data_IF_304691929056
#
_entry.id   IF_304691929056
#
_cell.length_a   1.000
_cell.length_b   1.000
_cell.length_c   1.000
_cell.angle_alpha   90.00
_cell.angle_beta   90.00
_cell.angle_gamma   90.00
#
_symmetry.space_group_name_H-M   'P 1'
#
loop_
_entity.id
_entity.type
_entity.pdbx_description
1 polymer ?
#
# COMPACT_ATOMS: atom_id res chain seq x y z
N UNK A 1 -47.47 110.84 6.93
CA UNK A 1 -46.79 109.63 6.32
C UNK A 1 -45.58 109.51 7.01
N UNK A 2 -45.78 108.62 8.64
CA UNK A 2 -44.89 107.97 9.18
C UNK A 2 -44.10 106.24 8.55
N UNK A 3 -42.61 106.16 8.50
CA UNK A 3 -42.56 105.67 7.84
C UNK A 3 -43.22 103.78 9.03
N UNK A 4 -43.08 102.56 7.92
CA UNK A 4 -43.95 101.32 8.35
C UNK A 4 -42.23 100.97 9.05
N UNK A 5 -42.41 99.99 10.19
CA UNK A 5 -41.38 99.24 10.60
C UNK A 5 -41.03 98.21 10.09
N UNK A 6 -39.69 97.26 10.17
CA UNK A 6 -39.24 96.34 9.42
C UNK A 6 -39.41 95.34 10.11
N UNK A 7 -39.57 94.29 8.84
CA UNK A 7 -39.86 92.82 8.62
C UNK A 7 -39.12 91.99 9.66
N UNK A 8 -39.36 91.02 10.72
CA UNK A 8 -38.66 90.43 11.01
C UNK A 8 -37.71 89.72 10.76
N UNK A 9 -36.22 89.43 10.67
CA UNK A 9 -35.28 88.84 10.22
C UNK A 9 -35.44 87.33 10.54
N UNK A 10 -35.66 86.37 9.54
CA UNK A 10 -35.56 85.32 9.73
C UNK A 10 -34.29 84.92 9.92
N UNK A 11 -34.05 84.42 11.09
CA UNK A 11 -32.68 83.53 11.78
C UNK A 11 -32.90 82.16 11.01
N UNK A 12 -31.66 82.12 9.97
CA UNK A 12 -31.68 80.96 9.35
C UNK A 12 -30.45 80.17 10.63
N UNK A 13 -30.72 79.64 11.10
CA UNK A 13 -30.21 78.12 11.98
C UNK A 13 -29.43 77.74 10.65
N UNK A 14 -28.21 78.12 10.73
CA UNK A 14 -27.34 77.25 10.39
C UNK A 14 -27.44 75.86 10.65
N UNK A 15 -28.16 74.73 9.64
CA UNK A 15 -28.24 73.22 10.40
C UNK A 15 -26.69 73.10 9.60
N UNK A 16 -25.52 73.11 10.31
CA UNK A 16 -24.55 72.07 10.06
C UNK A 16 -24.71 70.92 9.46
N UNK A 17 -24.62 70.91 8.00
CA UNK A 17 -25.31 69.86 6.55
C UNK A 17 -24.53 68.70 7.65
N UNK A 18 -24.95 67.67 8.27
CA UNK A 18 -23.95 65.58 8.47
C UNK A 18 -24.14 65.24 7.18
N UNK A 19 -24.73 65.74 5.84
CA UNK A 19 -24.63 64.73 4.73
C UNK A 19 -23.46 64.33 3.85
N UNK A 20 -22.41 65.42 4.57
CA UNK A 20 -20.97 65.45 3.94
C UNK A 20 -20.27 64.56 4.82
N UNK A 21 -20.83 63.98 6.37
CA UNK A 21 -20.09 62.98 7.33
C UNK A 21 -20.48 62.00 7.32
N UNK A 22 -22.05 61.64 6.56
CA UNK A 22 -22.36 60.08 6.47
C UNK A 22 -21.90 59.34 4.89
N UNK A 23 -21.50 60.31 4.02
CA UNK A 23 -20.92 59.91 2.65
C UNK A 23 -19.25 59.83 2.79
N UNK A 24 -18.20 60.47 4.17
CA UNK A 24 -16.94 59.88 4.31
C UNK A 24 -17.21 58.48 4.81
N UNK A 25 -17.93 58.64 5.99
CA UNK A 25 -18.43 56.94 6.76
C UNK A 25 -18.70 55.72 6.19
N UNK A 26 -19.21 56.05 5.11
CA UNK A 26 -19.34 55.19 4.01
C UNK A 26 -18.66 55.10 3.11
N UNK A 27 -17.67 55.78 2.62
CA UNK A 27 -16.23 55.62 1.50
C UNK A 27 -15.32 54.83 2.58
N UNK A 28 -15.03 55.38 3.67
CA UNK A 28 -13.99 54.68 4.88
C UNK A 28 -14.69 53.14 5.34
N UNK A 29 -15.92 53.31 5.46
CA UNK A 29 -16.65 51.49 5.55
C UNK A 29 -16.38 51.17 4.33
N UNK A 30 -16.62 51.07 3.31
CA UNK A 30 -16.36 50.46 1.54
C UNK A 30 -14.91 50.17 1.39
N UNK A 31 -14.08 51.41 1.78
CA UNK A 31 -13.10 50.82 1.65
C UNK A 31 -11.93 50.15 2.67
N UNK A 32 -12.54 50.19 3.76
CA UNK A 32 -12.12 48.82 4.86
C UNK A 32 -12.83 47.50 4.77
N UNK A 33 -13.87 47.67 4.67
CA UNK A 33 -14.61 46.24 4.26
C UNK A 33 -13.98 45.86 2.56
N UNK A 34 -13.47 46.81 1.77
CA UNK A 34 -12.44 46.04 0.28
C UNK A 34 -10.84 45.88 0.82
N UNK A 35 -10.19 46.33 1.79
CA UNK A 35 -9.18 46.21 2.19
C UNK A 35 -9.15 44.56 3.05
N UNK A 36 -10.18 44.13 3.94
CA UNK A 36 -10.76 43.60 4.25
C UNK A 36 -10.82 41.95 3.60
N UNK A 37 -11.61 42.32 2.38
CA UNK A 37 -11.36 41.25 1.69
C UNK A 37 -10.54 40.97 0.80
N UNK A 38 -10.14 42.20 0.34
CA UNK A 38 -8.72 41.49 -0.35
C UNK A 38 -7.61 40.80 0.53
N UNK A 39 -7.23 41.05 1.85
CA UNK A 39 -6.42 40.24 2.97
C UNK A 39 -7.52 38.83 2.93
N UNK A 40 -8.28 38.87 2.93
CA UNK A 40 -8.86 37.35 2.95
C UNK A 40 -8.96 36.23 2.21
N UNK A 41 -9.00 37.47 0.45
CA UNK A 41 -8.62 36.48 -0.63
C UNK A 41 -6.95 36.10 -0.87
N UNK A 42 -5.87 36.44 -0.39
CA UNK A 42 -4.73 36.76 -0.14
C UNK A 42 -4.59 35.06 0.51
N UNK A 43 -5.05 35.64 1.62
CA UNK A 43 -4.98 34.58 2.86
C UNK A 43 -5.76 32.90 2.24
N UNK A 44 -6.85 33.38 1.57
CA UNK A 44 -7.52 31.80 0.94
C UNK A 44 -6.69 31.34 -0.23
N UNK A 45 -5.55 32.49 -0.84
CA UNK A 45 -4.80 31.73 -1.88
C UNK A 45 -3.37 31.44 -1.30
N UNK A 46 -2.97 31.88 -0.48
CA UNK A 46 -1.45 31.32 0.40
C UNK A 46 -2.01 30.01 0.63
N UNK A 47 -3.47 29.56 1.30
CA UNK A 47 -3.89 28.29 1.47
C UNK A 47 -4.15 27.29 0.54
N UNK A 48 -3.93 28.02 -0.40
CA UNK A 48 -4.08 27.17 -1.74
C UNK A 48 -3.65 26.78 -2.20
N UNK A 49 -2.69 27.24 -2.15
CA UNK A 49 -1.16 27.27 -2.97
C UNK A 49 0.22 25.84 -1.85
N UNK A 50 -0.24 26.03 -0.11
CA UNK A 50 0.17 25.41 0.54
C UNK A 50 -0.29 24.33 0.37
N UNK A 51 -1.87 24.03 0.42
CA UNK A 51 -2.43 22.32 0.03
C UNK A 51 -1.25 22.05 -1.11
N UNK A 52 -1.20 22.42 -2.24
CA UNK A 52 -0.90 22.23 -3.74
C UNK A 52 0.36 21.55 -3.54
N UNK A 53 1.37 22.45 -2.72
CA UNK A 53 2.47 22.11 -2.95
C UNK A 53 2.79 20.47 -2.12
N UNK A 54 2.18 20.81 -0.64
CA UNK A 54 1.89 19.91 0.22
C UNK A 54 2.10 18.57 -0.37
N UNK A 55 0.73 18.76 -1.39
CA UNK A 55 0.26 17.37 -1.88
C UNK A 55 1.44 16.64 -2.83
N UNK A 56 1.67 17.74 -3.85
CA UNK A 56 3.30 17.31 -4.67
C UNK A 56 3.93 16.54 -3.70
N UNK A 57 4.22 17.26 -2.66
CA UNK A 57 5.16 16.24 -1.68
C UNK A 57 4.95 14.90 -1.21
N UNK A 58 3.35 14.65 -1.38
CA UNK A 58 3.03 13.93 -0.65
C UNK A 58 3.10 12.52 -1.98
N UNK A 59 2.59 12.84 -2.90
CA UNK A 59 2.22 12.38 -4.12
C UNK A 59 3.99 11.93 -4.52
N UNK A 60 5.06 13.00 -4.50
CA UNK A 60 6.50 12.18 -5.02
C UNK A 60 6.99 11.43 -3.86
N UNK A 61 6.84 11.44 -2.64
CA UNK A 61 7.21 10.51 -1.35
C UNK A 61 6.64 8.75 -1.84
N UNK A 62 5.59 9.69 -1.78
CA UNK A 62 4.82 7.67 -1.63
C UNK A 62 5.14 6.88 -3.35
N UNK A 63 5.48 7.78 -4.48
CA UNK A 63 6.05 7.18 -5.32
C UNK A 63 7.32 6.85 -5.33
N UNK A 64 8.24 7.12 -4.61
CA UNK A 64 9.44 7.35 -3.93
C UNK A 64 9.88 6.08 -3.15
N UNK A 65 8.97 6.08 -2.01
CA UNK A 65 8.54 4.90 -1.02
C UNK A 65 8.19 3.20 -1.81
N UNK A 66 7.48 3.57 -2.58
CA UNK A 66 7.26 2.20 -3.63
C UNK A 66 8.05 1.86 -4.78
N UNK A 67 8.83 3.18 -5.05
CA UNK A 67 9.81 2.75 -5.88
C UNK A 67 11.11 1.44 -5.58
N UNK A 68 11.38 1.53 -4.10
CA UNK A 68 12.42 0.75 -3.54
C UNK A 68 11.39 -0.72 -3.85
N UNK A 69 10.37 -1.33 -3.73
CA UNK A 69 10.08 -2.15 -4.25
C UNK A 69 10.15 -2.65 -6.01
N UNK A 70 10.05 -1.68 -6.57
CA UNK A 70 10.46 -1.58 -8.13
C UNK A 70 11.99 -1.87 -8.50
N UNK A 71 12.51 -1.40 -7.69
CA UNK A 71 14.28 -1.96 -7.72
C UNK A 71 15.09 -3.06 -7.68
N UNK A 72 14.27 -3.51 -6.11
CA UNK A 72 14.51 -4.81 -5.58
C UNK A 72 14.04 -5.57 -6.74
N UNK A 73 12.68 -5.60 -7.09
CA UNK A 73 12.32 -6.33 -7.74
C UNK A 73 12.67 -6.92 -9.20
N UNK A 74 13.12 -5.50 -9.75
CA UNK A 74 14.08 -5.40 -11.35
C UNK A 74 15.31 -6.45 -11.15
N UNK A 75 16.19 -5.97 -9.73
CA UNK A 75 17.24 -6.91 -9.97
C UNK A 75 17.15 -8.52 -9.64
N UNK A 76 15.85 -8.89 -8.77
CA UNK A 76 15.39 -10.04 -8.59
C UNK A 76 15.43 -11.01 -10.11
N UNK A 77 14.45 -9.71 -10.90
CA UNK A 77 13.95 -10.13 -12.96
C UNK A 77 15.39 -10.53 -13.32
N UNK A 78 16.79 -9.50 -12.71
CA UNK A 78 17.75 -9.73 -14.12
C UNK A 78 18.74 -10.90 -13.93
N UNK A 79 18.26 -11.48 -11.87
CA UNK A 79 19.43 -12.58 -11.58
C UNK A 79 18.54 -13.59 -12.08
N UNK A 80 17.00 -13.76 -12.56
CA UNK A 80 16.71 -14.78 -13.23
C UNK A 80 16.22 -15.27 -12.11
N UNK A 81 15.58 -14.95 -10.61
CA UNK A 81 14.77 -14.92 -9.41
C UNK A 81 13.07 -13.87 -10.03
N UNK A 82 12.49 -14.72 -9.45
CA UNK A 82 10.79 -13.96 -9.36
C UNK A 82 11.14 -12.74 -7.71
N UNK A 83 10.93 -11.83 -8.70
CA UNK A 83 10.13 -10.38 -7.51
C UNK A 83 9.88 -10.92 -6.59
N UNK A 84 10.00 -10.52 -5.20
CA UNK A 84 9.10 -10.69 -4.06
C UNK A 84 9.03 -9.42 -3.53
N UNK A 85 7.92 -8.16 -3.16
CA UNK A 85 7.42 -7.72 -3.44
C UNK A 85 7.24 -7.76 -1.51
N UNK A 86 8.79 -7.46 -0.89
CA UNK A 86 8.64 -7.45 0.71
C UNK A 86 9.00 -6.11 0.90
N UNK A 87 7.88 -5.18 1.37
CA UNK A 87 8.02 -4.17 2.20
C UNK A 87 9.60 -3.34 3.02
N UNK A 88 10.22 -2.93 3.19
CA UNK A 88 11.40 -2.77 4.24
C UNK A 88 11.00 -1.27 3.77
N UNK A 89 10.88 -0.95 5.73
CA UNK A 89 10.21 0.32 5.70
C UNK A 89 11.25 1.31 5.77
N UNK A 90 12.62 0.70 6.49
CA UNK A 90 13.90 2.03 6.27
C UNK A 90 14.07 2.19 4.93
N UNK A 91 14.33 1.34 3.99
CA UNK A 91 14.51 1.44 2.59
C UNK A 91 13.69 2.63 2.07
N UNK A 92 12.35 2.34 2.18
CA UNK A 92 11.28 2.85 1.76
C UNK A 92 11.02 4.58 2.36
N UNK A 93 11.53 4.35 3.72
CA UNK A 93 11.33 5.97 4.57
C UNK A 93 12.33 6.63 4.01
N UNK A 94 13.75 6.60 3.81
CA UNK A 94 14.92 6.92 3.24
C UNK A 94 14.30 7.71 2.24
N UNK A 95 13.95 7.12 0.99
CA UNK A 95 13.64 7.18 -0.01
C UNK A 95 12.19 8.29 0.15
N UNK A 96 11.15 8.23 0.76
CA UNK A 96 9.98 8.48 0.87
C UNK A 96 11.17 10.43 1.69
N UNK A 97 11.72 10.69 2.41
CA UNK A 97 12.24 11.50 2.93
C UNK A 97 13.45 12.28 2.11
N UNK A 98 14.22 11.50 1.24
CA UNK A 98 15.05 12.53 0.25
C UNK A 98 13.48 13.27 -0.72
N UNK A 99 12.78 12.53 -1.24
CA UNK A 99 11.77 13.07 -1.99
C UNK A 99 10.61 14.32 -1.65
N UNK A 100 10.41 13.80 -0.02
CA UNK A 100 9.77 15.03 0.77
C UNK A 100 10.51 16.07 0.76
N UNK A 101 11.61 16.11 1.30
CA UNK A 101 12.93 17.26 1.55
C UNK A 101 12.71 18.17 0.18
N UNK A 102 13.08 17.56 -1.12
CA UNK A 102 13.28 17.76 -2.14
C UNK A 102 11.55 18.72 -2.47
N UNK A 103 11.02 18.72 -1.73
CA UNK A 103 9.49 18.84 -2.08
C UNK A 103 9.03 19.94 -0.86
N UNK A 104 10.00 20.74 0.20
CA UNK A 104 9.78 21.23 1.20
C UNK A 104 8.86 21.02 2.21
N UNK A 105 8.89 18.95 2.26
CA UNK A 105 8.21 18.49 3.44
C UNK A 105 9.17 17.93 4.17
N UNK A 106 8.43 17.18 5.52
CA UNK A 106 8.98 16.04 6.14
C UNK A 106 8.04 15.30 6.56
N UNK A 107 8.51 13.75 6.30
CA UNK A 107 7.91 12.09 6.21
C UNK A 107 7.44 12.42 7.71
N UNK A 108 5.83 12.60 7.90
CA UNK A 108 4.85 11.82 9.32
C UNK A 108 5.17 10.27 9.78
N UNK A 109 4.63 9.74 8.73
CA UNK A 109 4.26 8.64 8.80
C UNK A 109 4.08 7.88 7.55
N UNK A 110 4.56 6.54 7.78
CA UNK A 110 5.01 5.48 6.52
C UNK A 110 4.46 3.94 6.44
N UNK A 111 3.22 3.41 6.41
CA UNK A 111 3.00 2.37 6.04
C UNK A 111 2.72 1.48 4.98
N UNK A 112 2.78 0.54 5.07
CA UNK A 112 2.49 -0.50 4.15
C UNK A 112 1.26 -1.26 4.04
N UNK A 113 0.41 -1.64 2.75
CA UNK A 113 -0.43 -2.20 3.20
C UNK A 113 -0.69 -3.52 1.94
N UNK A 114 -1.40 -4.12 1.35
CA UNK A 114 -1.90 -5.44 0.48
C UNK A 114 -2.89 -5.66 0.52
N UNK A 115 -3.39 -6.22 -0.89
CA UNK A 115 -4.66 -7.14 -0.84
C UNK A 115 -4.52 -8.95 -0.71
N UNK A 116 -3.44 -8.71 0.04
CA UNK A 116 -3.02 -10.74 -0.07
C UNK A 116 -2.59 -10.74 1.26
N UNK A 117 -3.29 -10.58 2.40
CA UNK A 117 -3.00 -11.05 3.85
C UNK A 117 -1.97 -10.20 5.01
N UNK A 118 -1.66 -9.18 3.89
CA UNK A 118 -0.34 -8.15 4.45
C UNK A 118 1.03 -8.45 4.77
N UNK A 119 1.23 -9.20 3.85
CA UNK A 119 2.49 -9.79 3.51
C UNK A 119 3.09 -9.27 2.69
N UNK A 120 3.13 -8.66 1.45
CA UNK A 120 3.70 -8.11 0.33
C UNK A 120 4.11 -6.48 1.05
N UNK A 121 2.74 -6.31 1.47
CA UNK A 121 3.36 -4.24 1.39
C UNK A 121 3.32 -3.67 -0.01
N UNK A 122 3.24 -4.15 -1.23
CA UNK A 122 3.17 -3.51 -2.34
C UNK A 122 2.05 -2.42 -2.69
N UNK A 123 1.23 -2.01 -1.47
CA UNK A 123 0.69 -0.13 -1.18
C UNK A 123 1.02 0.73 -0.21
N UNK A 124 1.86 1.39 -0.82
CA UNK A 124 2.64 2.34 0.77
C UNK A 124 1.63 3.68 0.26
N UNK A 125 1.24 4.23 1.78
CA UNK A 125 0.76 5.04 2.63
C UNK A 125 2.10 6.52 3.14
N UNK A 126 1.74 7.18 2.27
CA UNK A 126 3.08 8.32 3.29
C UNK A 126 2.09 9.75 3.56
N UNK A 127 2.19 9.92 4.84
CA UNK A 127 1.96 10.86 5.42
C UNK A 127 2.90 12.34 5.52
N UNK A 128 2.99 13.54 5.05
CA UNK A 128 3.96 14.14 4.77
C UNK A 128 3.34 15.99 5.34
N UNK A 129 4.51 16.55 6.31
CA UNK A 129 4.41 17.92 6.87
C UNK A 129 4.96 18.94 6.00
N UNK A 130 4.41 20.06 5.63
CA UNK A 130 4.95 20.90 4.84
C UNK A 130 5.82 21.51 6.00
N UNK A 131 7.57 21.93 5.17
CA UNK A 131 8.43 22.82 6.18
C UNK A 131 8.29 23.94 6.73
N UNK A 132 6.61 24.46 5.96
CA UNK A 132 6.26 26.38 5.58
C UNK A 132 5.48 26.30 6.66
N UNK A 133 4.99 27.56 7.40
CA UNK A 133 4.00 27.19 8.60
C UNK A 133 4.03 28.78 8.45
N UNK A 134 2.33 29.11 8.83
CA UNK A 134 2.55 30.52 9.38
C UNK A 134 2.27 30.49 10.74
N UNK A 135 2.89 31.89 11.37
CA UNK A 135 2.76 32.08 12.71
C UNK A 135 1.90 33.10 12.96
N UNK A 136 1.17 33.61 13.92
CA UNK A 136 0.78 34.40 14.24
C UNK A 136 1.93 35.62 14.50
N UNK A 137 1.52 36.88 14.21
CA UNK A 137 2.41 38.06 14.68
C UNK A 137 2.97 38.18 16.04
N UNK A 138 4.21 38.68 16.32
CA UNK A 138 4.33 38.72 17.63
C UNK A 138 4.25 39.97 17.87
N UNK A 139 3.65 40.22 19.17
CA UNK A 139 3.14 42.08 19.65
C UNK A 139 4.10 42.80 19.64
N UNK A 140 5.49 42.67 19.68
CA UNK A 140 6.84 42.98 19.47
C UNK A 140 7.09 43.68 18.50
N UNK A 141 6.58 42.98 17.46
CA UNK A 141 6.87 42.96 15.91
C UNK A 141 8.04 42.67 15.53
N UNK A 142 8.74 41.69 16.28
CA UNK A 142 10.47 40.72 15.99
C UNK A 142 10.07 39.74 15.00
N UNK A 143 8.52 39.62 14.64
CA UNK A 143 8.00 38.34 13.32
C UNK A 143 7.12 39.01 12.65
N UNK A 144 7.60 39.25 11.33
CA UNK A 144 6.69 39.69 10.45
C UNK A 144 5.50 38.98 10.05
N UNK A 145 4.50 39.08 9.15
CA UNK A 145 3.63 38.27 8.14
C UNK A 145 4.59 37.72 7.09
N UNK A 146 4.49 36.12 7.39
CA UNK A 146 5.24 35.55 6.66
C UNK A 146 5.18 33.90 6.50
N UNK A 147 5.57 33.60 5.51
CA UNK A 147 6.01 32.27 5.40
C UNK A 147 7.49 32.00 6.56
N UNK A 148 7.18 30.96 7.36
CA UNK A 148 8.15 30.72 8.28
C UNK A 148 8.57 29.45 8.25
N UNK A 149 10.08 28.45 7.96
CA UNK A 149 10.40 27.39 8.56
C UNK A 149 10.06 26.71 9.77
N UNK A 150 9.56 25.72 9.87
CA UNK A 150 8.77 25.03 10.91
C UNK A 150 10.18 24.37 11.14
N UNK A 151 10.22 24.82 13.01
CA UNK A 151 11.48 24.40 13.92
C UNK A 151 10.97 23.26 14.68
N UNK A 152 9.47 22.22 14.32
CA UNK A 152 9.55 21.43 15.18
C UNK A 152 8.72 21.30 16.40
N UNK A 153 9.32 22.65 17.16
CA UNK A 153 8.28 23.52 18.53
C UNK A 153 7.40 24.25 18.09
N UNK A 154 6.42 23.98 17.43
CA UNK A 154 5.54 24.44 16.72
C UNK A 154 4.34 24.64 18.69
N UNK A 155 3.88 25.96 18.21
CA UNK A 155 2.85 26.09 19.48
C UNK A 155 1.49 26.14 18.68
N UNK A 156 0.56 26.16 19.72
CA UNK A 156 -1.23 25.87 19.56
C UNK A 156 -1.48 26.84 17.82
N UNK A 157 -0.94 27.87 18.05
CA UNK A 157 -1.24 28.46 17.38
C UNK A 157 -0.76 28.77 15.86
N UNK A 158 0.09 27.74 15.35
CA UNK A 158 0.89 27.43 13.98
C UNK A 158 0.17 26.94 12.94
N UNK A 159 -0.14 27.27 11.83
CA UNK A 159 -0.58 26.51 10.70
C UNK A 159 0.34 26.25 10.30
N UNK A 160 0.12 24.63 9.93
CA UNK A 160 1.06 23.85 8.91
C UNK A 160 -0.08 22.78 7.88
N UNK A 161 0.38 23.02 6.76
CA UNK A 161 -0.12 21.92 5.76
C UNK A 161 0.20 20.49 6.03
N UNK A 162 -0.80 19.54 6.20
CA UNK A 162 -0.45 17.84 6.12
C UNK A 162 -1.17 17.44 5.16
N UNK A 163 -0.34 16.37 4.24
CA UNK A 163 -0.98 15.72 3.29
C UNK A 163 -0.68 14.05 2.95
N UNK A 164 -1.55 13.12 2.56
CA UNK A 164 -1.13 11.90 2.60
C UNK A 164 -1.28 11.36 0.85
N UNK A 165 -0.40 10.76 0.41
CA UNK A 165 -0.30 10.52 -1.13
C UNK A 165 -0.47 8.11 -1.12
N UNK A 166 -0.76 7.35 -1.58
CA UNK A 166 -0.54 6.57 -1.31
C UNK A 166 -0.46 5.66 -3.01
N UNK A 167 0.90 4.77 -3.10
CA UNK A 167 1.06 4.83 -4.06
C UNK A 167 0.91 2.71 -4.28
N UNK A 168 1.25 2.19 -5.62
CA UNK A 168 1.06 0.90 -5.63
C UNK A 168 2.40 0.62 -6.47
N UNK A 169 3.03 -0.64 -6.06
CA UNK A 169 3.54 -1.34 -7.09
C UNK A 169 2.82 -2.62 -7.65
N UNK A 170 2.75 -2.41 -8.83
CA UNK A 170 1.95 -3.45 -9.86
C UNK A 170 3.04 -4.47 -10.30
N UNK A 171 3.18 -5.96 -10.00
CA UNK A 171 4.44 -6.95 -10.60
C UNK A 171 3.43 -7.66 -12.14
N UNK A 172 4.11 -7.65 -13.22
CA UNK A 172 3.80 -8.24 -14.49
C UNK A 172 3.41 -9.65 -14.01
N UNK A 173 2.53 -10.18 -14.62
CA UNK A 173 2.77 -12.10 -14.99
C UNK A 173 4.51 -12.53 -15.95
N UNK A 174 4.92 -12.92 -15.34
CA UNK A 174 6.09 -13.46 -15.32
C UNK A 174 6.10 -14.90 -15.39
N UNK A 175 6.75 -15.39 -16.63
CA UNK A 175 7.38 -16.94 -16.11
C UNK A 175 8.95 -17.25 -16.93
N UNK A 176 9.29 -18.73 -16.73
CA UNK A 176 10.30 -18.74 -17.28
C UNK A 176 10.39 -19.81 -18.56
N UNK A 177 11.64 -19.24 -19.78
CA UNK A 177 12.03 -20.23 -20.35
C UNK A 177 13.50 -20.12 -20.25
N UNK A 178 13.95 -20.98 -21.77
CA UNK A 178 15.08 -21.43 -21.88
C UNK A 178 16.20 -20.37 -21.82
N UNK A 179 15.53 -19.60 -22.00
CA UNK A 179 16.67 -18.08 -22.24
C UNK A 179 16.43 -17.44 -20.77
N UNK A 180 15.57 -17.67 -20.07
CA UNK A 180 15.95 -16.80 -18.43
C UNK A 180 13.88 -16.69 -18.02
N UNK A 181 13.77 -15.42 -17.68
CA UNK A 181 12.69 -14.58 -17.38
C UNK A 181 12.27 -14.18 -18.25
N UNK A 182 11.18 -13.79 -18.83
CA UNK A 182 10.18 -13.01 -19.56
C UNK A 182 9.08 -12.65 -18.67
N UNK A 183 8.57 -11.53 -18.73
CA UNK A 183 7.50 -10.85 -18.02
C UNK A 183 6.79 -9.93 -19.10
N UNK A 184 5.36 -9.62 -18.96
CA UNK A 184 4.59 -8.93 -20.19
C UNK A 184 4.90 -9.22 -21.73
N UNK A 185 5.33 -10.62 -22.10
CA UNK A 185 5.40 -11.03 -23.28
C UNK A 185 7.46 -10.75 -23.56
N UNK A 186 7.76 -10.42 -23.03
CA UNK A 186 9.57 -9.92 -23.68
C UNK A 186 10.47 -10.84 -22.51
N UNK A 187 11.80 -11.18 -22.86
CA UNK A 187 12.38 -11.22 -21.76
C UNK A 187 13.37 -10.60 -21.36
N UNK A 188 13.37 -10.61 -20.00
CA UNK A 188 14.21 -9.71 -19.14
C UNK A 188 16.34 -10.02 -19.24
N UNK A 189 16.62 -8.66 -20.01
CA UNK A 189 17.85 -8.95 -20.43
C UNK A 189 18.62 -7.88 -19.64
N UNK A 190 18.03 -7.14 -19.25
CA UNK A 190 18.60 -5.44 -18.45
C UNK A 190 17.80 -5.24 -17.47
N UNK A 191 17.90 -4.61 -16.67
CA UNK A 191 17.96 -3.79 -15.12
C UNK A 191 16.86 -2.85 -15.75
N UNK A 192 17.06 -1.79 -17.08
CA UNK A 192 16.16 -0.96 -17.17
C UNK A 192 14.94 -1.34 -18.04
N UNK A 193 14.73 -2.62 -18.22
CA UNK A 193 13.49 -3.58 -18.87
C UNK A 193 13.13 -4.00 -17.79
N UNK A 194 13.85 -4.53 -16.51
CA UNK A 194 13.25 -5.10 -15.36
C UNK A 194 12.26 -3.87 -14.65
N UNK A 195 12.90 -3.24 -14.39
CA UNK A 195 12.15 -1.53 -14.24
C UNK A 195 10.77 -1.30 -14.38
N UNK A 196 11.15 -1.37 -15.96
CA UNK A 196 9.66 -0.75 -16.92
C UNK A 196 8.69 -1.81 -16.83
N UNK A 197 8.68 -3.11 -16.43
CA UNK A 197 7.83 -3.89 -16.38
C UNK A 197 6.98 -4.25 -14.92
N UNK A 198 7.53 -3.49 -13.77
CA UNK A 198 6.84 -3.19 -12.76
C UNK A 198 6.39 -1.92 -12.32
N UNK A 199 4.83 -1.50 -12.32
CA UNK A 199 4.34 -0.49 -12.42
C UNK A 199 4.40 0.40 -11.26
N UNK A 200 4.40 1.40 -11.11
CA UNK A 200 4.09 2.33 -10.61
C UNK A 200 3.30 3.31 -10.33
N UNK A 201 2.33 3.56 -9.70
CA UNK A 201 1.56 4.61 -9.69
C UNK A 201 0.81 5.50 -8.53
N UNK A 202 -0.14 6.27 -8.25
CA UNK A 202 -0.26 6.60 -7.64
C UNK A 202 -1.95 5.87 -7.12
N UNK A 203 -2.71 5.50 -5.84
CA UNK A 203 -3.68 4.88 -6.19
C UNK A 203 -4.61 6.09 -4.66
N UNK A 204 -6.24 5.97 -4.76
CA UNK A 204 -7.19 6.39 -3.70
C UNK A 204 -7.32 5.46 -2.71
N UNK A 205 -7.15 4.11 -2.47
CA UNK A 205 -7.23 3.59 -1.30
C UNK A 205 -5.92 2.79 -0.71
N UNK A 206 -6.04 2.48 0.44
CA UNK A 206 -5.06 1.48 0.89
C UNK A 206 -5.28 0.32 0.63
N UNK A 207 -4.71 -1.02 0.62
CA UNK A 207 -4.80 -2.36 0.85
C UNK A 207 -5.50 -2.69 1.54
N UNK A 208 -6.85 -4.10 1.31
CA UNK A 208 -7.51 -4.47 2.46
C UNK A 208 -6.88 -5.08 3.87
N UNK A 209 -5.33 -5.52 3.67
CA UNK A 209 -4.64 -5.82 4.96
C UNK A 209 -3.70 -5.03 5.52
N UNK A 210 -3.13 -4.58 6.34
CA UNK A 210 -2.16 -3.84 6.76
C UNK A 210 -1.20 -4.68 6.49
N UNK A 211 0.62 -4.33 6.19
CA UNK A 211 1.20 -5.03 6.05
C UNK A 211 1.76 -5.16 7.94
N UNK A 212 2.03 -6.55 7.65
CA UNK A 212 2.71 -7.39 9.03
C UNK A 212 3.35 -8.05 8.89
N UNK A 213 5.25 -7.85 8.49
CA UNK A 213 6.31 -8.81 8.31
C UNK A 213 5.98 -9.82 9.33
N UNK A 214 5.67 -9.22 10.65
CA UNK A 214 5.58 -10.66 11.68
C UNK A 214 4.13 -11.40 11.86
N UNK A 215 3.25 -10.87 10.98
CA UNK A 215 2.25 -11.83 10.86
C UNK A 215 2.59 -13.53 10.63
N UNK A 216 2.11 -14.40 11.89
CA UNK A 216 2.87 -15.29 12.11
C UNK A 216 1.91 -16.06 11.36
N UNK A 217 2.95 -17.32 10.22
CA UNK A 217 2.62 -18.44 9.81
C UNK A 217 3.42 -19.24 11.27
N UNK A 218 2.43 -20.00 12.00
CA UNK A 218 2.58 -20.77 12.84
C UNK A 218 2.99 -21.98 12.35
N UNK A 219 4.17 -22.24 12.59
CA UNK A 219 4.97 -23.44 12.03
C UNK A 219 5.68 -24.14 12.82
N UNK A 220 6.04 -25.11 13.64
CA UNK A 220 6.01 -25.90 14.15
C UNK A 220 6.86 -27.34 14.27
N UNK A 221 7.35 -27.47 12.43
CA UNK A 221 8.04 -28.69 12.21
C UNK A 221 9.26 -28.43 11.94
N UNK A 222 10.03 -29.25 11.82
CA UNK A 222 11.66 -29.34 11.02
C UNK A 222 11.39 -28.69 9.57
N UNK A 223 12.69 -27.78 9.09
CA UNK A 223 12.48 -27.30 7.43
C UNK A 223 12.97 -28.69 6.95
N UNK A 224 12.54 -29.34 5.96
CA UNK A 224 13.02 -30.48 5.69
C UNK A 224 13.66 -30.31 3.92
N UNK A 225 14.73 -31.24 4.06
CA UNK A 225 15.41 -30.84 2.12
C UNK A 225 14.53 -31.94 1.18
N UNK A 226 14.56 -31.82 -0.23
CA UNK A 226 13.64 -32.53 -0.85
C UNK A 226 14.13 -33.88 -0.92
N UNK A 227 15.50 -33.99 -0.71
CA UNK A 227 15.83 -35.61 -0.57
C UNK A 227 15.16 -36.47 0.64
N UNK A 228 14.41 -36.05 1.72
CA UNK A 228 13.98 -36.50 2.82
C UNK A 228 12.55 -37.01 2.17
N UNK A 229 11.93 -36.00 1.37
CA UNK A 229 10.58 -35.99 0.90
C UNK A 229 10.68 -37.19 -0.24
N UNK A 230 11.65 -37.98 -0.45
CA UNK A 230 11.67 -38.97 -1.45
C UNK A 230 11.96 -38.53 -2.91
N UNK A 231 11.96 -39.22 -3.99
CA UNK A 231 11.96 -38.98 -5.25
C UNK A 231 10.44 -37.74 -5.95
N UNK A 232 11.14 -36.78 -5.32
CA UNK A 232 10.37 -35.99 -5.70
C UNK A 232 10.97 -35.23 -7.12
N UNK A 233 9.68 -35.10 -8.20
CA UNK A 233 10.16 -34.20 -9.57
C UNK A 233 10.53 -32.85 -9.28
N UNK A 234 11.63 -32.43 -10.01
CA UNK A 234 12.54 -31.08 -9.79
C UNK A 234 11.79 -30.15 -9.96
N UNK A 235 10.55 -29.49 -10.48
CA UNK A 235 9.37 -28.50 -10.38
C UNK A 235 9.05 -28.23 -8.72
N UNK A 236 8.73 -29.44 -8.31
CA UNK A 236 7.93 -30.08 -7.15
C UNK A 236 8.75 -29.74 -5.93
N UNK A 237 10.13 -30.03 -6.50
CA UNK A 237 11.24 -29.93 -5.55
C UNK A 237 11.51 -28.13 -4.80
N UNK A 238 11.18 -27.47 -6.54
CA UNK A 238 12.31 -25.86 -6.22
C UNK A 238 10.72 -25.75 -5.71
N UNK A 239 9.59 -26.10 -5.69
CA UNK A 239 8.40 -25.24 -4.99
C UNK A 239 8.32 -25.76 -3.92
N UNK A 240 8.85 -26.71 -2.86
CA UNK A 240 8.78 -27.19 -1.72
C UNK A 240 10.14 -26.21 -1.13
N UNK A 241 11.18 -26.16 -1.77
CA UNK A 241 12.27 -25.32 -1.22
C UNK A 241 11.91 -23.89 -1.40
N UNK A 242 11.17 -22.96 -2.02
CA UNK A 242 10.12 -22.05 -2.28
C UNK A 242 9.84 -21.78 -1.28
N UNK A 243 8.51 -22.58 -0.85
CA UNK A 243 7.88 -22.17 0.07
C UNK A 243 8.32 -22.42 1.30
N UNK A 244 9.47 -23.13 1.76
CA UNK A 244 10.39 -23.14 2.90
C UNK A 244 11.27 -21.71 3.35
N UNK A 245 11.50 -21.14 2.16
CA UNK A 245 12.32 -20.09 2.47
C UNK A 245 10.65 -18.86 2.50
N UNK A 246 10.28 -19.02 2.05
CA UNK A 246 8.82 -17.86 2.28
C UNK A 246 8.32 -17.99 3.15
N UNK A 247 7.50 -19.70 4.52
CA UNK A 247 6.62 -19.68 5.26
C UNK A 247 7.91 -20.99 5.67
N UNK A 248 9.13 -20.11 6.93
CA UNK A 248 10.13 -21.12 7.09
C UNK A 248 8.86 -22.33 8.62
N UNK A 249 8.84 -23.58 8.10
CA UNK A 249 8.50 -24.34 9.05
C UNK A 249 6.75 -24.47 9.14
N UNK A 250 6.00 -23.74 8.28
CA UNK A 250 4.35 -23.35 8.16
C UNK A 250 3.82 -24.99 8.64
N UNK A 251 4.49 -25.78 8.50
CA UNK A 251 3.81 -27.10 8.27
C UNK A 251 4.68 -28.37 10.21
N UNK A 252 3.67 -28.48 10.42
CA UNK A 252 4.22 -29.70 11.33
C UNK A 252 4.87 -30.73 10.75
N UNK A 253 4.87 -31.32 9.81
CA UNK A 253 5.64 -32.34 8.90
C UNK A 253 5.01 -32.00 7.60
N UNK A 254 6.08 -33.64 6.61
CA UNK A 254 5.75 -33.16 5.00
C UNK A 254 5.60 -34.34 5.23
N UNK A 255 5.05 -34.88 4.00
CA UNK A 255 5.41 -36.14 2.97
C UNK A 255 5.08 -36.08 1.66
N UNK A 256 6.30 -36.41 0.85
CA UNK A 256 6.31 -36.07 -0.41
C UNK A 256 6.07 -37.62 -1.44
N UNK A 257 7.33 -38.05 -2.47
CA UNK A 257 6.78 -39.03 -2.76
C UNK A 257 6.51 -40.74 -1.96
N UNK A 258 5.50 -41.10 -2.83
CA UNK A 258 5.17 -42.68 -2.60
C UNK A 258 4.21 -43.54 -3.39
N UNK A 259 4.62 -44.27 -3.67
CA UNK A 259 3.64 -45.24 -4.81
C UNK A 259 2.43 -45.38 -4.92
N UNK A 260 2.01 -44.44 -4.97
CA UNK A 260 0.52 -43.94 -5.79
C UNK A 260 0.12 -43.77 -7.41
N UNK A 261 0.08 -45.02 -8.24
CA UNK A 261 0.00 -44.45 -9.20
C UNK A 261 -1.10 -43.37 -10.14
N UNK A 262 -2.20 -43.30 -8.72
CA UNK A 262 -3.56 -42.85 -9.41
C UNK A 262 -3.14 -41.31 -8.58
N UNK A 263 -2.11 -40.78 -7.79
CA UNK A 263 -2.03 -39.54 -7.47
C UNK A 263 -0.92 -39.02 -8.33
N UNK A 264 -0.58 -37.61 -8.05
CA UNK A 264 0.42 -36.21 -8.18
C UNK A 264 1.77 -37.67 -7.03
N UNK A 265 1.83 -37.90 -6.07
CA UNK A 265 2.21 -38.63 -5.20
C UNK A 265 3.48 -39.83 -5.69
N UNK A 266 2.50 -40.32 -6.54
CA UNK A 266 3.13 -41.67 -7.37
C UNK A 266 4.17 -40.69 -8.38
N UNK A 267 4.09 -39.70 -8.98
CA UNK A 267 4.85 -38.98 -9.90
C UNK A 267 5.70 -37.99 -9.04
N UNK A 268 6.04 -38.06 -7.59
CA UNK A 268 7.00 -37.24 -7.10
C UNK A 268 6.32 -35.62 -7.05
N UNK A 269 4.96 -35.91 -7.94
CA UNK A 269 4.57 -34.05 -8.07
C UNK A 269 3.70 -33.38 -7.19
N UNK A 270 3.33 -34.18 -5.64
CA UNK A 270 2.99 -33.66 -4.76
C UNK A 270 3.28 -33.74 -3.38
N UNK A 271 3.42 -32.53 -2.53
CA UNK A 271 3.69 -32.84 -0.80
C UNK A 271 2.25 -32.38 -0.24
N UNK A 272 2.48 -33.49 0.53
CA UNK A 272 1.19 -32.95 1.65
C UNK A 272 2.04 -32.15 2.94
N UNK A 273 1.60 -31.09 3.14
CA UNK A 273 1.84 -30.04 4.47
C UNK A 273 1.15 -30.68 5.55
N UNK A 274 1.55 -31.49 6.66
CA UNK A 274 0.77 -31.16 8.14
C UNK A 274 0.08 -30.20 8.91
N UNK A 275 -0.50 -29.45 8.99
CA UNK A 275 -1.23 -28.80 9.55
C UNK A 275 -1.83 -29.16 10.83
N UNK A 276 -2.39 -30.69 11.03
CA UNK A 276 -2.09 -30.52 11.90
C UNK A 276 -1.70 -31.93 12.29
N UNK A 277 -1.52 -32.82 13.75
CA UNK A 277 -1.41 -34.41 13.75
C UNK A 277 -2.60 -35.34 12.94
N UNK A 278 -2.33 -36.61 12.03
CA UNK A 278 -2.72 -37.31 11.23
C UNK A 278 -4.44 -37.63 11.80
N UNK A 279 -5.45 -37.07 10.87
CA UNK A 279 -6.78 -37.49 11.46
C UNK A 279 -7.29 -36.04 12.31
N UNK A 280 -6.53 -35.23 12.63
CA UNK A 280 -7.09 -34.19 13.36
C UNK A 280 -7.49 -32.71 13.08
N UNK A 281 -7.76 -31.92 13.67
CA UNK A 281 -8.32 -30.78 13.09
C UNK A 281 -7.29 -29.22 13.53
N UNK A 282 -6.63 -28.86 12.55
CA UNK A 282 -5.79 -27.45 12.58
C UNK A 282 -6.69 -26.39 13.64
N UNK A 283 -5.49 -26.07 14.84
CA UNK A 283 -5.70 -24.96 15.46
C UNK A 283 -6.25 -23.74 14.52
N UNK A 284 -7.30 -23.02 15.22
CA UNK A 284 -7.23 -21.74 14.46
C UNK A 284 -6.17 -20.85 13.61
N UNK A 285 -5.17 -20.69 14.57
CA UNK A 285 -3.86 -20.35 14.12
C UNK A 285 -3.41 -21.55 13.07
N UNK A 286 -3.14 -22.53 12.57
CA UNK A 286 -2.48 -23.49 11.85
C UNK A 286 -3.69 -23.48 10.66
N UNK A 287 -4.99 -23.35 10.99
CA UNK A 287 -5.57 -22.57 9.63
C UNK A 287 -5.79 -21.61 9.39
N UNK A 288 -5.26 -20.58 9.67
CA UNK A 288 -5.13 -19.29 9.06
C UNK A 288 -3.76 -19.31 8.49
N UNK A 289 -2.63 -19.85 8.83
CA UNK A 289 -1.33 -19.89 8.08
C UNK A 289 -1.63 -21.03 6.93
N UNK A 290 -2.60 -22.15 7.22
CA UNK A 290 -2.77 -22.81 5.70
C UNK A 290 -3.44 -21.41 4.55
N UNK A 291 -4.36 -20.88 5.22
CA UNK A 291 -5.11 -19.79 4.12
C UNK A 291 -3.91 -19.25 3.79
N UNK A 292 -3.09 -18.31 4.38
CA UNK A 292 -2.01 -18.11 3.81
C UNK A 292 -1.45 -18.40 2.91
N UNK A 293 -0.69 -19.45 3.30
CA UNK A 293 0.23 -20.48 2.12
C UNK A 293 -0.41 -20.37 0.94
N UNK A 294 -1.33 -20.86 1.13
CA UNK A 294 -2.30 -21.38 -0.39
C UNK A 294 -2.68 -20.32 -1.07
N UNK A 295 -3.43 -19.22 -0.61
CA UNK A 295 -3.47 -17.96 -0.77
C UNK A 295 -2.28 -17.48 -1.94
N UNK A 296 -1.24 -17.48 -1.70
CA UNK A 296 0.32 -17.12 -2.05
C UNK A 296 0.71 -18.19 -3.24
N UNK A 297 0.27 -19.45 -2.70
CA UNK A 297 0.60 -20.08 -4.04
C UNK A 297 -0.22 -20.27 -4.64
N UNK A 298 -1.92 -20.17 -4.78
CA UNK A 298 -2.63 -19.74 -5.73
C UNK A 298 -2.20 -18.35 -6.65
N UNK A 299 -1.72 -17.31 -6.32
CA UNK A 299 -1.04 -16.09 -6.54
C UNK A 299 0.28 -16.37 -7.22
N UNK A 300 0.96 -17.06 -6.80
CA UNK A 300 2.14 -17.62 -7.36
C UNK A 300 2.20 -18.92 -8.57
N UNK A 301 0.97 -19.11 -8.71
CA UNK A 301 0.75 -21.08 -8.78
C UNK A 301 1.42 -21.31 -10.54
N UNK A 302 0.98 -20.25 -11.63
CA UNK A 302 1.83 -20.04 -12.74
C UNK A 302 3.44 -20.33 -13.10
N UNK A 303 3.82 -19.45 -11.94
CA UNK A 303 5.51 -19.40 -11.76
C UNK A 303 6.10 -20.04 -11.43
N UNK A 304 5.07 -21.14 -10.47
CA UNK A 304 5.87 -22.38 -9.66
C UNK A 304 5.16 -23.19 -10.32
N UNK A 305 4.62 -23.99 -11.43
CA UNK A 305 3.97 -24.76 -11.92
C UNK A 305 3.04 -25.37 -11.39
N UNK A 306 2.34 -24.99 -10.57
CA UNK A 306 1.62 -25.62 -9.75
C UNK A 306 -0.08 -25.89 -10.60
N UNK A 307 0.15 -27.46 -10.02
CA UNK A 307 -1.39 -27.75 -10.83
C UNK A 307 -2.56 -27.86 -9.35
N UNK A 308 -2.54 -27.59 -8.60
CA UNK A 308 -3.46 -27.72 -7.89
C UNK A 308 -3.10 -27.90 -6.85
N UNK A 309 -4.81 -27.87 -5.67
CA UNK A 309 -4.25 -27.57 -4.57
C UNK A 309 -5.41 -28.02 -3.65
N UNK A 310 -5.34 -28.83 -2.67
CA UNK A 310 -6.40 -29.79 -1.73
C UNK A 310 -6.35 -29.01 -0.45
N UNK A 311 -7.39 -28.69 0.27
CA UNK A 311 -7.41 -28.00 2.06
C UNK A 311 -9.05 -28.28 2.30
N UNK A 312 -9.23 -28.50 3.53
CA UNK A 312 -10.30 -28.58 4.17
C UNK A 312 -11.74 -28.57 3.25
N UNK A 313 -11.65 -29.89 2.70
CA UNK A 313 -13.11 -30.30 1.65
C UNK A 313 -13.12 -29.39 0.80
N UNK A 314 -12.39 -28.92 0.32
CA UNK A 314 -11.82 -27.77 -0.95
C UNK A 314 -10.43 -27.80 -1.79
N UNK A 315 -10.86 -27.54 -3.27
CA UNK A 315 -10.34 -27.93 -4.42
C UNK A 315 -9.83 -26.27 -4.99
N UNK A 316 -9.02 -25.99 -5.71
CA UNK A 316 -8.58 -25.32 -6.38
C UNK A 316 -7.34 -25.85 -7.52
N UNK A 317 -7.62 -25.91 -9.25
CA UNK A 317 -7.06 -26.23 -9.74
C UNK A 317 -6.69 -25.70 -11.09
N UNK A 318 -5.61 -25.44 -10.95
CA UNK A 318 -4.72 -24.17 -11.81
C UNK A 318 -5.14 -24.25 -13.25
N UNK A 319 -5.54 -25.40 -13.83
CA UNK A 319 -6.43 -25.42 -15.20
C UNK A 319 -7.99 -24.88 -15.17
N UNK A 320 -8.72 -24.87 -14.62
CA UNK A 320 -10.35 -24.60 -14.77
C UNK A 320 -10.34 -23.69 -13.47
N UNK A 321 -10.13 -23.00 -12.45
CA UNK A 321 -10.02 -22.29 -11.48
C UNK A 321 -9.28 -21.00 -11.62
N UNK A 322 -10.21 -19.93 -11.57
CA UNK A 322 -9.39 -18.43 -11.61
C UNK A 322 -8.01 -18.14 -10.22
N UNK A 323 -7.19 -17.31 -10.54
CA UNK A 323 -6.16 -16.72 -9.84
C UNK A 323 -6.58 -15.80 -8.86
N UNK A 324 -7.03 -15.75 -7.44
CA UNK A 324 -7.43 -15.18 -6.03
C UNK A 324 -7.77 -15.61 -5.23
N UNK A 325 -7.91 -15.35 -3.96
CA UNK A 325 -8.24 -15.40 -2.30
C UNK A 325 -9.15 -17.17 -2.54
N UNK A 326 -8.29 -17.98 -1.94
CA UNK A 326 -9.23 -19.21 -1.75
C UNK A 326 -10.04 -19.17 -1.55
N UNK A 327 -10.88 -18.37 -0.36
CA UNK A 327 -12.08 -18.31 -0.32
C UNK A 327 -13.15 -18.24 -1.26
N UNK A 328 -12.79 -17.16 -1.97
CA UNK A 328 -13.55 -16.80 -3.36
C UNK A 328 -13.50 -17.82 -4.92
N UNK A 329 -11.95 -18.68 -4.76
CA UNK A 329 -11.79 -19.39 -6.11
C UNK A 329 -11.62 -21.27 -5.45
N UNK A 330 -11.72 -21.35 -3.96
CA UNK A 330 -12.51 -22.76 -3.83
C UNK A 330 -13.28 -23.82 -4.27
N UNK A 331 -13.10 -24.49 -5.00
CA UNK A 331 -14.77 -25.69 -5.33
C UNK A 331 -14.48 -26.63 -4.11
N UNK A 332 -16.28 -26.86 -3.59
CA UNK A 332 -16.28 -27.84 -2.84
C UNK A 332 -16.22 -29.05 -3.71
N UNK A 333 -15.69 -30.40 -2.40
CA UNK A 333 -15.53 -32.07 -2.41
C UNK A 333 -16.73 -32.17 -1.87
N UNK A 334 -16.50 -33.53 -2.13
CA UNK A 334 -17.83 -33.92 -1.16
C UNK A 334 -16.57 -34.86 -0.76
N UNK A 335 -17.63 -34.81 1.20
CA UNK A 335 -17.28 -35.67 2.28
C UNK A 335 -16.49 -37.62 1.57
N UNK A 336 -15.27 -37.72 2.23
CA UNK A 336 -14.69 -39.28 1.59
C UNK A 336 -14.52 -39.96 3.22
N UNK A 337 -14.88 -39.27 4.08
CA UNK A 337 -14.93 -40.38 5.53
C UNK A 337 -14.29 -40.06 6.37
N UNK A 338 -13.47 -39.51 6.55
CA UNK A 338 -12.03 -38.66 7.35
C UNK A 338 -11.65 -37.43 7.11
N UNK A 339 -10.91 -37.01 7.91
CA UNK A 339 -10.60 -35.31 8.14
C UNK A 339 -9.28 -35.90 7.43
N UNK A 340 -8.29 -36.61 6.64
CA UNK A 340 -7.28 -37.02 6.33
C UNK A 340 -7.85 -37.60 5.01
N UNK A 341 -8.65 -37.69 4.15
CA UNK A 341 -9.28 -38.30 2.90
C UNK A 341 -9.67 -36.78 2.55
N UNK A 342 -10.30 -35.91 3.35
CA UNK A 342 -11.30 -35.17 3.37
C UNK A 342 -9.72 -33.66 3.32
N UNK A 343 -8.83 -33.88 3.60
CA UNK A 343 -7.70 -32.83 3.62
C UNK A 343 -7.61 -31.94 4.43
N UNK A 344 -8.25 -32.18 5.54
CA UNK A 344 -8.71 -31.30 6.78
C UNK A 344 -7.47 -31.19 7.54
N UNK A 345 -6.53 -31.93 7.77
CA UNK A 345 -5.19 -32.21 8.90
C UNK A 345 -4.23 -31.79 8.00
N UNK A 346 -4.13 -31.47 6.39
CA UNK A 346 -2.99 -31.43 5.60
C UNK A 346 -3.33 -30.70 4.09
N UNK A 347 -2.82 -29.72 3.61
CA UNK A 347 -2.08 -29.07 2.57
C UNK A 347 -1.76 -30.01 1.58
N UNK A 348 -2.75 -30.62 0.60
CA UNK A 348 -1.85 -31.11 -0.81
C UNK A 348 -1.97 -30.30 -1.46
N UNK A 349 -0.72 -30.32 -1.88
CA UNK A 349 -0.12 -29.28 -2.74
C UNK A 349 0.36 -29.91 -4.59
N UNK A 350 0.22 -30.10 -5.64
CA UNK A 350 0.64 -30.97 -6.67
C UNK A 350 1.30 -29.55 -7.49
N UNK A 351 2.80 -29.66 -8.22
CA UNK A 351 3.11 -29.58 -9.04
C UNK A 351 4.34 -30.03 -9.99
N UNK A 352 4.44 -29.67 -11.44
CA UNK A 352 4.90 -30.35 -12.27
C UNK A 352 3.99 -30.37 -13.67
N UNK A 353 4.33 -31.37 -14.56
CA UNK A 353 4.38 -31.12 -15.88
C UNK A 353 2.89 -31.91 -15.81
N UNK A 354 2.01 -31.70 -16.92
CA UNK A 354 0.80 -32.07 -17.08
C UNK A 354 -0.31 -31.73 -15.66
N UNK A 355 -1.25 -32.45 -16.06
CA UNK A 355 -2.55 -31.69 -15.66
C UNK A 355 -2.81 -32.57 -14.26
N UNK A 356 -3.37 -31.98 -12.75
CA UNK A 356 -3.63 -32.05 -11.44
C UNK A 356 -3.97 -34.35 -12.22
N UNK A 357 -3.71 -35.09 -11.04
CA UNK A 357 -4.27 -36.32 -10.95
C UNK A 357 -4.85 -36.88 -10.05
#
# INVERSE_FOLDING_TARGET
MGPLPPAPRRRHLLCRRDDGQANILLLFGLTLALLALTLLFVRVGAAGDQRSRVQTAADSAALAAVSALQESAAQDLVEGRFPMPLFDEDVARDRADEYARANDAVVTDIRASDNVMGRNGNIVRVEVRGAICQKELEEDGSRHWGDVTCDGEEDGNTQVGTAAAIAIAEFPECGRNAGGIYCAGADITSLDQARRVVDVHLVDAEGRYRFDPSRVVFGGGAIVDCASLGQLHPVMCQVHETLQTEFPGFYISAGGYRYEPTSDHGYGMAVDYMMAPLGGVPSPEMHQTAIGVIDWTIQNAHRLGVKGVIYDYSIWNAAFDRVGPWTEVKRGLSDRGSNTQNHVDHIHLAAGPGDMR
#
